data_IF_710781914917
#
_entry.id   IF_710781914917
#
_cell.length_a   1.000
_cell.length_b   1.000
_cell.length_c   1.000
_cell.angle_alpha   90.00
_cell.angle_beta   90.00
_cell.angle_gamma   90.00
#
_symmetry.space_group_name_H-M   'P 1'
#
loop_
_entity.id
_entity.type
_entity.pdbx_description
1 polymer ?
#
# COMPACT_ATOMS: atom_id res chain seq x y z
N UNK A 1 6.75 -20.45 6.26
CA UNK A 1 7.38 -19.39 6.47
C UNK A 1 7.72 -18.62 5.64
N UNK A 2 7.90 -16.87 5.07
CA UNK A 2 8.53 -16.36 4.03
C UNK A 2 8.87 -15.25 4.87
N UNK A 3 9.96 -14.61 3.96
CA UNK A 3 10.34 -13.15 4.65
C UNK A 3 9.63 -12.11 3.36
N UNK A 4 9.31 -11.07 4.11
CA UNK A 4 7.96 -10.13 3.27
C UNK A 4 8.69 -8.72 3.56
N UNK A 5 8.64 -8.03 2.49
CA UNK A 5 9.35 -6.60 2.59
C UNK A 5 8.30 -5.60 2.41
N UNK A 6 7.64 -4.93 3.28
CA UNK A 6 6.77 -3.98 3.48
C UNK A 6 7.38 -2.02 3.19
N UNK A 7 7.25 -1.75 1.64
CA UNK A 7 7.79 -0.82 1.70
C UNK A 7 6.86 0.23 1.33
N UNK A 8 6.73 1.51 1.87
CA UNK A 8 5.33 2.49 1.80
C UNK A 8 6.03 3.72 1.80
N UNK A 9 5.37 5.04 1.25
CA UNK A 9 5.38 6.35 1.61
C UNK A 9 4.10 6.86 2.34
N UNK A 10 4.05 7.75 3.20
CA UNK A 10 3.19 8.48 4.00
C UNK A 10 3.16 10.08 4.34
N UNK A 11 2.06 10.54 3.95
CA UNK A 11 2.15 11.98 4.31
C UNK A 11 1.53 12.08 5.75
N UNK A 12 0.78 11.90 6.20
CA UNK A 12 0.09 12.39 7.18
C UNK A 12 -0.31 11.02 8.58
N UNK A 13 0.50 9.87 8.34
CA UNK A 13 0.87 8.42 8.74
C UNK A 13 -0.31 7.02 8.81
N UNK A 14 -1.66 7.83 8.23
CA UNK A 14 -2.27 6.91 8.02
C UNK A 14 -1.96 5.43 6.41
N UNK A 15 -1.26 5.58 5.84
CA UNK A 15 -0.21 4.74 5.08
C UNK A 15 0.50 3.60 5.88
N UNK A 16 1.34 4.49 6.86
CA UNK A 16 2.06 3.74 8.21
C UNK A 16 0.62 2.58 8.67
N UNK A 17 0.13 3.43 9.46
CA UNK A 17 -0.77 2.69 10.29
C UNK A 17 -1.20 1.64 9.54
N UNK A 18 -1.37 1.49 8.42
CA UNK A 18 -2.09 0.45 7.29
C UNK A 18 -1.02 -0.78 6.95
N UNK A 19 -0.04 -0.05 6.52
CA UNK A 19 1.42 -1.28 6.88
C UNK A 19 1.69 -2.25 7.80
N UNK A 20 1.50 -0.89 9.13
CA UNK A 20 1.95 -1.77 10.49
C UNK A 20 1.16 -2.99 10.85
N UNK A 21 -0.48 -2.64 10.17
CA UNK A 21 -1.21 -3.38 10.67
C UNK A 21 -1.18 -4.97 9.84
N UNK A 22 -0.30 -4.41 8.15
CA UNK A 22 -0.35 -5.71 7.09
C UNK A 22 0.92 -6.12 7.86
N UNK A 23 1.55 -5.85 7.95
CA UNK A 23 3.50 -6.93 8.86
C UNK A 23 2.62 -7.32 9.90
N UNK A 24 1.77 -6.79 11.28
CA UNK A 24 1.50 -7.57 12.01
C UNK A 24 0.35 -8.65 11.92
N UNK A 25 -0.51 -8.76 10.89
CA UNK A 25 -0.83 -9.61 10.51
C UNK A 25 -0.45 -10.50 9.60
N UNK A 26 0.35 -10.45 8.61
CA UNK A 26 1.28 -11.20 7.92
C UNK A 26 2.49 -12.49 9.13
N UNK A 27 2.95 -11.58 10.13
CA UNK A 27 3.72 -12.06 11.15
C UNK A 27 2.84 -12.89 11.92
N UNK A 28 1.53 -12.67 12.00
CA UNK A 28 0.81 -13.84 13.02
C UNK A 28 0.77 -14.83 12.05
N UNK A 29 0.90 -15.05 10.84
CA UNK A 29 0.84 -16.00 10.11
C UNK A 29 1.67 -16.41 10.02
N UNK A 30 3.01 -16.14 10.39
CA UNK A 30 4.36 -16.74 10.86
C UNK A 30 5.25 -16.27 9.66
N UNK A 31 5.39 -15.29 8.77
CA UNK A 31 6.20 -14.68 8.10
C UNK A 31 6.99 -13.69 8.78
N UNK A 32 8.39 -13.65 8.30
CA UNK A 32 9.38 -12.68 8.66
C UNK A 32 9.10 -11.17 8.08
N UNK A 33 8.20 -10.80 8.50
CA UNK A 33 8.24 -9.35 8.09
C UNK A 33 9.47 -7.87 8.32
N UNK A 34 9.69 -7.74 6.95
CA UNK A 34 10.22 -5.90 7.46
C UNK A 34 9.74 -4.77 7.16
N UNK A 35 9.32 -3.65 7.06
CA UNK A 35 8.80 -2.51 7.08
C UNK A 35 9.59 -1.17 6.58
N UNK A 36 9.32 -0.49 5.80
CA UNK A 36 10.14 0.26 5.31
C UNK A 36 9.11 2.11 5.33
N UNK A 37 9.53 2.98 5.73
CA UNK A 37 9.21 3.98 4.89
C UNK A 37 9.73 4.57 4.21
N UNK A 38 9.78 5.07 3.15
CA UNK A 38 10.28 5.26 2.19
C UNK A 38 10.86 6.88 1.97
N UNK A 39 9.82 7.83 2.61
CA UNK A 39 10.07 9.27 3.29
C UNK A 39 11.24 9.45 4.42
N UNK A 40 11.55 8.28 4.72
CA UNK A 40 12.83 8.35 5.69
C UNK A 40 14.26 8.12 5.19
N UNK A 41 15.38 9.08 5.12
CA UNK A 41 16.58 8.78 4.80
C UNK A 41 17.47 8.07 4.78
N UNK A 42 17.95 7.13 4.05
CA UNK A 42 18.68 5.69 4.06
C UNK A 42 18.48 5.45 2.37
N UNK A 43 19.24 4.52 2.40
CA UNK A 43 18.81 3.28 0.87
C UNK A 43 18.09 1.94 1.20
N UNK A 44 17.77 1.49 0.26
CA UNK A 44 16.48 0.46 0.35
C UNK A 44 17.63 -0.24 -0.34
N UNK A 45 17.88 -1.58 0.14
CA UNK A 45 19.02 -2.38 -0.39
C UNK A 45 18.61 -3.31 -0.57
N UNK A 46 18.70 -4.83 -1.34
CA UNK A 46 18.77 -5.76 -1.05
C UNK A 46 17.11 -6.39 -1.19
N UNK A 47 16.33 -5.77 -1.98
CA UNK A 47 14.84 -5.98 -1.65
C UNK A 47 14.60 -7.91 -2.77
N UNK A 48 15.69 -7.66 -3.47
CA UNK A 48 16.02 -9.09 -3.99
C UNK A 48 16.12 -10.30 -3.33
N UNK A 49 16.71 -9.89 -2.14
CA UNK A 49 16.72 -11.00 -0.56
C UNK A 49 15.19 -11.45 0.07
N UNK A 50 14.42 -10.73 -0.63
CA UNK A 50 12.93 -11.14 0.46
C UNK A 50 12.21 -11.89 -0.63
N UNK A 51 11.19 -13.12 -0.26
CA UNK A 51 10.00 -13.51 -1.22
C UNK A 51 8.90 -13.13 -1.66
N UNK A 52 8.65 -12.21 -1.54
CA UNK A 52 7.40 -11.41 -1.71
C UNK A 52 7.82 -9.54 -1.08
N UNK A 53 7.54 -8.87 -1.95
CA UNK A 53 7.50 -7.45 -1.15
C UNK A 53 5.68 -6.78 -1.86
N UNK A 54 5.43 -5.72 -0.58
CA UNK A 54 4.47 -5.29 -0.30
C UNK A 54 4.65 -3.58 -0.49
N UNK A 55 3.78 -3.14 -1.49
CA UNK A 55 4.23 -1.40 -1.53
C UNK A 55 2.79 -0.39 -1.41
N UNK A 56 2.93 0.53 -0.25
CA UNK A 56 2.16 0.91 0.09
C UNK A 56 1.98 2.69 -0.35
N UNK A 57 1.51 3.30 -0.87
CA UNK A 57 1.07 4.57 -1.45
C UNK A 57 0.43 5.07 -0.58
N UNK A 58 0.32 6.64 -0.37
CA UNK A 58 -0.91 7.62 -0.18
C UNK A 58 -0.66 8.45 -1.39
N UNK A 59 -2.36 9.06 -1.63
CA UNK A 59 -2.67 9.97 -2.57
C UNK A 59 -2.91 11.19 -2.04
N UNK A 60 -2.07 12.19 -2.15
CA UNK A 60 -1.85 13.47 -1.81
C UNK A 60 -2.01 14.43 -3.27
N UNK A 61 -2.41 15.29 -3.19
CA UNK A 61 -3.40 16.07 -3.94
C UNK A 61 -3.39 15.72 -5.94
N UNK A 62 -4.17 14.46 -5.56
CA UNK A 62 -4.26 13.77 -6.53
C UNK A 62 -2.74 12.94 -7.28
N UNK A 63 -1.98 12.37 -6.72
CA UNK A 63 -0.73 11.61 -6.80
C UNK A 63 -0.45 11.19 -5.82
N UNK A 64 0.63 10.09 -6.28
CA UNK A 64 1.17 9.28 -5.47
C UNK A 64 2.66 9.93 -4.89
N UNK A 65 3.29 9.35 -3.99
CA UNK A 65 4.58 10.07 -3.45
C UNK A 65 5.43 10.06 -4.22
N UNK A 66 6.52 10.69 -4.57
CA UNK A 66 7.99 10.59 -5.37
C UNK A 66 8.57 9.07 -5.01
N UNK A 67 8.90 9.63 -3.83
CA UNK A 67 9.78 8.26 -3.17
C UNK A 67 9.16 6.68 -3.55
N UNK A 68 7.71 6.57 -3.58
CA UNK A 68 6.58 5.54 -3.87
C UNK A 68 7.09 5.37 -5.51
N UNK A 69 6.91 5.69 -5.91
CA UNK A 69 7.08 5.66 -7.45
C UNK A 69 8.60 5.21 -8.58
N UNK A 70 9.62 6.56 -7.78
CA UNK A 70 11.07 5.82 -7.65
C UNK A 70 11.22 4.66 -7.15
N UNK A 71 10.97 3.91 -6.19
CA UNK A 71 11.18 3.16 -5.92
C UNK A 71 10.46 1.57 -6.73
N UNK A 72 9.31 1.67 -6.84
CA UNK A 72 8.58 0.98 -7.70
C UNK A 72 9.50 0.62 -9.02
N UNK A 73 9.73 2.12 -9.79
CA UNK A 73 10.26 2.08 -11.24
C UNK A 73 11.45 1.56 -11.37
N UNK A 74 12.49 1.87 -9.82
CA UNK A 74 13.91 0.98 -9.91
C UNK A 74 13.85 -0.75 -9.49
N UNK A 75 12.60 -0.63 -8.68
CA UNK A 75 13.04 -2.34 -8.60
C UNK A 75 11.72 -3.12 -9.29
N UNK A 76 11.34 -2.49 -10.39
CA UNK A 76 10.39 -2.90 -11.29
C UNK A 76 10.64 -4.59 -11.55
N UNK A 77 11.82 -4.83 -12.15
CA UNK A 77 12.09 -5.93 -12.49
C UNK A 77 12.13 -7.15 -11.39
N UNK A 78 12.56 -7.06 -10.37
CA UNK A 78 12.69 -7.57 -8.94
C UNK A 78 11.06 -7.84 -8.66
N UNK A 79 10.36 -7.10 -8.55
CA UNK A 79 9.02 -7.34 -8.22
C UNK A 79 7.95 -7.61 -9.32
N UNK A 80 8.49 -7.69 -10.39
CA UNK A 80 8.10 -8.61 -11.61
C UNK A 80 8.31 -10.21 -11.79
N UNK A 81 8.64 -10.55 -11.40
CA UNK A 81 9.51 -11.52 -10.49
C UNK A 81 9.33 -12.42 -9.48
N UNK A 82 8.68 -12.02 -8.64
CA UNK A 82 8.18 -12.51 -7.15
C UNK A 82 6.70 -12.24 -7.06
N UNK A 83 5.91 -13.16 -5.60
CA UNK A 83 5.16 -12.46 -5.03
C UNK A 83 4.60 -10.90 -4.79
N UNK A 84 4.04 -10.28 -5.38
CA UNK A 84 4.20 -8.72 -5.09
C UNK A 84 2.48 -8.01 -4.52
N UNK A 85 2.60 -6.93 -4.08
CA UNK A 85 1.15 -6.49 -3.80
C UNK A 85 1.52 -4.45 -3.80
N UNK A 86 0.41 -4.09 -4.29
CA UNK A 86 0.08 -2.86 -3.88
C UNK A 86 -0.89 -2.52 -3.63
N UNK A 87 -0.96 -1.79 -2.18
CA UNK A 87 -2.12 -0.56 -1.74
C UNK A 87 -2.10 0.58 -1.95
N UNK A 88 -3.03 1.52 -2.46
CA UNK A 88 -3.46 3.31 -2.21
C UNK A 88 -4.19 3.32 -0.84
N UNK A 89 -3.77 4.53 -0.21
CA UNK A 89 -4.85 5.30 0.68
C UNK A 89 -5.35 6.60 0.09
N UNK A 90 -6.85 6.78 -0.04
CA UNK A 90 -7.07 7.66 -0.07
C UNK A 90 -8.25 7.86 0.13
N UNK A 91 -8.59 9.78 0.40
CA UNK A 91 -9.94 9.96 0.92
C UNK A 91 -11.03 9.74 -0.48
N UNK A 92 -10.39 9.67 -1.75
CA UNK A 92 -11.52 8.70 -2.79
C UNK A 92 -12.24 8.04 -2.39
N UNK A 93 -11.23 6.53 -1.77
CA UNK A 93 -11.51 5.39 -1.15
C UNK A 93 -12.66 5.33 -0.24
N UNK A 94 -12.63 6.56 0.21
CA UNK A 94 -13.92 6.88 1.44
C UNK A 94 -14.95 7.13 0.46
N UNK A 95 -14.99 7.51 -0.40
CA UNK A 95 -16.64 7.58 -0.82
C UNK A 95 -17.31 7.09 -1.39
N UNK A 96 -19.00 7.20 -1.20
CA UNK A 96 -19.65 6.64 -2.23
C UNK A 96 -20.15 7.03 -3.64
N UNK A 97 -19.45 8.34 -3.64
CA UNK A 97 -19.84 8.59 -5.03
C UNK A 97 -18.78 7.68 -6.28
N UNK A 98 -19.88 7.51 -7.24
CA UNK A 98 -18.85 6.09 -8.46
C UNK A 98 -18.04 6.94 -8.92
N UNK A 99 -18.18 8.27 -9.13
CA UNK A 99 -16.80 9.16 -9.71
C UNK A 99 -15.62 9.12 -8.95
N UNK A 100 -15.87 9.62 -8.04
CA UNK A 100 -14.37 8.97 -6.45
C UNK A 100 -14.08 7.87 -6.93
N UNK A 101 -15.02 7.15 -6.87
CA UNK A 101 -14.60 5.92 -6.79
C UNK A 101 -13.99 4.88 -8.41
N UNK A 102 -14.16 5.86 -8.98
CA UNK A 102 -13.41 6.05 -10.60
C UNK A 102 -12.27 6.40 -10.61
N UNK A 103 -11.72 7.42 -9.83
CA UNK A 103 -10.90 8.11 -9.19
C UNK A 103 -9.90 7.43 -8.58
N UNK A 104 -10.12 6.56 -7.62
CA UNK A 104 -9.58 5.63 -7.12
C UNK A 104 -8.74 4.59 -7.44
N UNK A 105 -9.53 4.03 -8.84
CA UNK A 105 -9.19 3.24 -9.62
C UNK A 105 -7.89 3.81 -10.95
N UNK A 106 -8.62 5.25 -11.32
CA UNK A 106 -7.22 5.36 -12.09
C UNK A 106 -6.29 6.03 -11.32
N UNK A 107 -6.02 6.37 -10.41
CA UNK A 107 -4.76 6.23 -9.81
C UNK A 107 -4.00 5.06 -9.67
N UNK A 108 -4.29 4.00 -9.46
CA UNK A 108 -3.53 2.86 -9.84
C UNK A 108 -3.49 2.19 -11.14
N UNK A 109 -3.81 2.85 -12.09
CA UNK A 109 -3.53 2.87 -13.58
C UNK A 109 -2.80 3.59 -13.66
N UNK A 110 -2.82 4.68 -13.00
CA UNK A 110 -1.52 5.97 -13.46
C UNK A 110 -0.21 5.05 -12.68
N UNK A 111 -0.42 4.62 -11.45
CA UNK A 111 0.78 3.93 -10.84
C UNK A 111 1.83 3.36 -11.58
N UNK A 112 0.34 2.02 -12.62
CA UNK A 112 1.51 0.94 -13.18
C UNK A 112 2.46 1.72 -14.74
N UNK A 113 1.00 2.64 -15.10
CA UNK A 113 1.98 3.54 -16.30
C UNK A 113 3.32 4.02 -16.17
N UNK A 114 2.76 5.02 -15.07
CA UNK A 114 4.46 5.41 -14.28
C UNK A 114 5.61 4.16 -14.09
N UNK A 115 5.09 3.57 -13.34
CA UNK A 115 6.27 2.79 -12.66
C UNK A 115 6.94 1.25 -14.34
N UNK A 116 5.74 0.97 -14.74
CA UNK A 116 5.55 -0.35 -15.39
C UNK A 116 5.42 -1.82 -15.12
N UNK A 117 5.15 -1.45 -13.26
CA UNK A 117 5.04 -2.74 -12.42
C UNK A 117 3.71 -2.77 -12.71
N UNK A 118 3.12 -4.56 -12.31
CA UNK A 118 1.65 -4.91 -12.53
C UNK A 118 1.99 -5.61 -11.15
N UNK A 119 1.35 -5.28 -10.14
CA UNK A 119 1.28 -5.79 -8.38
C UNK A 119 0.10 -7.02 -9.10
N UNK A 120 0.17 -8.11 -8.50
CA UNK A 120 -0.64 -9.17 -8.44
C UNK A 120 -1.65 -8.87 -7.26
N UNK A 121 -1.42 -8.77 -6.74
CA UNK A 121 -2.93 -7.67 -5.55
C UNK A 121 -2.82 -6.46 -5.33
N UNK A 122 -3.70 -6.12 -5.52
CA UNK A 122 -3.90 -4.36 -5.21
C UNK A 122 -5.38 -4.49 -4.36
N UNK A 123 -4.97 -3.79 -2.90
CA UNK A 123 -5.26 -2.53 -2.21
C UNK A 123 -6.17 -1.45 -2.64
N UNK A 124 -7.27 -1.20 -2.85
CA UNK A 124 -7.66 0.37 -2.34
C UNK A 124 -8.21 0.70 -0.61
N UNK A 125 -7.66 1.63 0.19
CA UNK A 125 -8.25 1.98 1.47
C UNK A 125 -8.62 3.15 1.62
N UNK A 126 -9.83 3.42 2.89
CA UNK A 126 -10.02 4.83 2.91
C UNK A 126 -8.86 5.59 3.77
N UNK A 127 -8.87 6.68 3.76
CA UNK A 127 -7.90 7.24 4.48
C UNK A 127 -8.47 7.88 5.36
N UNK A 128 -7.66 9.54 5.67
CA UNK A 128 -8.01 9.91 7.27
C UNK A 128 -7.48 11.02 7.05
N UNK A 129 -7.92 11.89 7.70
CA UNK A 129 -8.40 13.11 7.96
C UNK A 129 -7.57 13.60 9.53
N UNK A 130 -6.25 14.30 9.08
CA UNK A 130 -5.75 14.37 10.22
C UNK A 130 -5.74 16.08 11.20
N UNK A 131 -6.66 16.63 11.01
CA UNK A 131 -6.70 18.18 11.14
C UNK A 131 -5.81 18.68 12.39
N UNK A 132 -5.72 17.69 13.79
CA UNK A 132 -5.12 18.17 14.61
C UNK A 132 -3.32 18.09 13.96
N UNK A 133 -3.34 17.56 12.99
CA UNK A 133 -1.55 17.93 12.47
C UNK A 133 -1.45 19.17 11.70
N UNK A 134 -2.89 19.82 10.94
CA UNK A 134 -3.06 20.91 9.83
C UNK A 134 -2.71 22.21 11.02
N UNK A 135 -2.08 23.11 10.17
CA UNK A 135 -2.00 24.81 10.33
C UNK A 135 -3.30 24.86 9.80
N UNK A 136 -3.87 26.19 10.61
CA UNK A 136 -4.88 27.22 10.14
C UNK A 136 -5.10 27.23 8.85
N UNK A 137 -4.34 27.26 7.58
CA UNK A 137 -4.32 27.59 6.33
C UNK A 137 -4.90 26.54 5.67
N UNK A 138 -4.01 24.90 5.87
CA UNK A 138 -4.33 23.70 5.58
C UNK A 138 -5.60 23.15 5.93
N UNK A 139 -6.15 23.24 7.51
CA UNK A 139 -6.98 23.10 7.79
C UNK A 139 -8.55 23.37 7.36
N UNK A 140 -7.67 25.46 6.92
CA UNK A 140 -9.35 25.30 6.05
C UNK A 140 -9.37 25.20 4.89
N UNK A 141 -8.14 24.31 3.90
CA UNK A 141 -8.28 23.98 2.33
C UNK A 141 -8.81 22.53 2.61
N UNK A 142 -8.73 21.81 3.35
CA UNK A 142 -8.82 20.30 4.11
C UNK A 142 -10.14 20.47 4.46
N UNK A 143 -10.78 20.67 5.27
CA UNK A 143 -12.21 21.47 5.42
C UNK A 143 -13.32 21.51 4.15
N UNK A 144 -12.70 21.79 2.60
CA UNK A 144 -13.63 21.91 1.55
C UNK A 144 -13.50 20.73 1.21
N UNK A 145 -12.05 20.43 1.18
CA UNK A 145 -12.04 18.62 0.42
C UNK A 145 -12.61 17.95 0.96
N UNK A 146 -12.92 17.89 2.14
CA UNK A 146 -13.57 16.99 3.41
C UNK A 146 -14.95 17.18 3.42
N UNK A 147 -15.81 17.91 2.98
CA UNK A 147 -17.19 18.40 2.28
C UNK A 147 -17.23 17.77 1.05
N UNK A 148 -16.30 17.98 0.41
CA UNK A 148 -16.93 17.19 -1.17
C UNK A 148 -16.73 15.75 -1.13
N UNK A 149 -16.13 15.26 -0.18
CA UNK A 149 -15.39 14.06 -0.07
C UNK A 149 -16.26 13.14 0.99
N UNK A 150 -16.69 13.66 2.09
CA UNK A 150 -16.98 12.55 3.03
C UNK A 150 -18.37 13.36 3.69
N UNK A 151 -18.21 14.60 3.43
CA UNK A 151 -19.37 15.52 4.43
C UNK A 151 -18.89 15.63 6.10
N UNK A 152 -17.34 15.39 6.07
CA UNK A 152 -16.79 15.58 7.99
C UNK A 152 -16.28 17.20 7.79
N UNK A 153 -16.93 18.02 8.37
CA UNK A 153 -16.46 19.55 8.32
C UNK A 153 -16.02 20.14 9.51
N UNK A 154 -16.44 19.23 10.81
CA UNK A 154 -15.71 19.60 12.15
C UNK A 154 -14.25 19.59 12.21
N UNK A 155 -13.48 20.73 11.95
CA UNK A 155 -12.09 20.47 12.11
C UNK A 155 -11.88 20.60 13.63
N UNK A 156 -12.78 20.29 14.40
CA UNK A 156 -11.95 20.04 15.80
C UNK A 156 -11.20 18.76 16.48
N UNK A 157 -11.96 17.68 15.77
CA UNK A 157 -11.48 16.58 15.98
C UNK A 157 -10.91 16.07 14.28
N UNK A 158 -9.80 14.63 14.21
CA UNK A 158 -9.59 13.76 13.51
C UNK A 158 -10.59 12.69 12.99
N UNK A 159 -10.78 12.52 12.17
CA UNK A 159 -11.76 11.37 10.78
C UNK A 159 -10.73 10.17 10.42
N UNK A 160 -10.89 9.00 10.59
CA UNK A 160 -10.22 7.99 10.67
C UNK A 160 -12.03 6.96 9.41
N UNK A 161 -11.61 6.71 7.95
CA UNK A 161 -12.35 6.23 6.94
C UNK A 161 -11.86 4.65 7.09
N UNK A 162 -10.61 4.37 7.42
CA UNK A 162 -10.22 3.27 7.12
C UNK A 162 -11.04 2.18 7.46
N UNK A 163 -11.51 0.83 6.56
CA UNK A 163 -12.49 -0.22 6.83
C UNK A 163 -11.09 -1.14 6.79
N UNK A 164 -10.95 -1.45 8.38
CA UNK A 164 -10.00 -2.87 8.63
C UNK A 164 -10.27 -4.04 8.11
N UNK A 165 -11.63 -4.79 7.89
CA UNK A 165 -12.15 -5.84 6.91
C UNK A 165 -11.70 -5.73 5.34
N UNK A 166 -11.57 -4.99 4.80
CA UNK A 166 -11.03 -4.54 4.18
C UNK A 166 -9.17 -4.77 3.63
N UNK A 167 -8.78 -4.21 3.94
CA UNK A 167 -7.36 -4.96 5.39
C UNK A 167 -7.08 -6.02 5.56
N UNK A 168 -8.34 -6.71 6.46
CA UNK A 168 -7.78 -7.71 6.32
C UNK A 168 -7.93 -9.10 5.40
N UNK A 169 -9.14 -8.42 4.44
CA UNK A 169 -9.12 -9.35 3.04
C UNK A 169 -7.69 -9.21 2.40
N UNK A 170 -7.32 -7.72 2.36
CA UNK A 170 -6.02 -7.69 1.72
C UNK A 170 -4.86 -8.57 2.14
N UNK A 171 -4.66 -8.44 3.46
CA UNK A 171 -3.74 -9.48 3.98
C UNK A 171 -3.87 -10.92 4.03
N UNK A 172 -5.16 -11.28 3.48
CA UNK A 172 -5.46 -12.56 2.95
C UNK A 172 -5.19 -13.15 1.39
N UNK A 173 -5.58 -12.03 0.92
CA UNK A 173 -4.90 -12.07 -0.66
C UNK A 173 -3.04 -12.42 -1.09
N UNK A 174 -2.49 -11.16 0.10
CA UNK A 174 -1.24 -10.97 0.08
C UNK A 174 -0.61 -12.58 0.80
N UNK A 175 -1.22 -13.42 1.82
CA UNK A 175 -1.13 -14.57 2.44
C UNK A 175 -0.91 -15.72 1.24
N UNK A 176 -2.05 -15.78 1.22
CA UNK A 176 -2.77 -16.61 0.16
C UNK A 176 -1.86 -16.92 -1.82
N UNK A 177 -1.23 -15.47 -2.06
CA UNK A 177 -0.31 -15.36 -3.06
C UNK A 177 1.04 -15.68 -2.64
N UNK A 178 1.85 -15.84 -1.37
CA UNK A 178 3.08 -16.21 -1.00
C UNK A 178 3.17 -17.83 -0.72
N UNK A 179 2.15 -18.27 -0.15
CA UNK A 179 1.81 -19.34 0.03
C UNK A 179 2.12 -20.58 -1.28
N UNK A 180 1.39 -19.94 -2.28
CA UNK A 180 1.20 -20.57 -3.57
C UNK A 180 2.12 -20.76 -4.46
N UNK A 181 3.43 -19.31 -3.79
CA UNK A 181 4.44 -19.68 -4.92
C UNK A 181 5.18 -20.53 -4.30
N UNK A 182 5.31 -20.56 -2.88
CA UNK A 182 6.06 -21.42 -2.22
C UNK A 182 5.88 -23.21 -2.30
N UNK A 183 4.70 -23.51 -2.93
CA UNK A 183 4.27 -24.64 -2.90
C UNK A 183 4.67 -25.13 -4.84
N UNK A 184 4.75 -23.88 -5.31
CA UNK A 184 5.22 -24.24 -7.05
C UNK A 184 6.95 -24.30 -7.19
N UNK A 185 7.50 -23.78 -6.43
CA UNK A 185 8.88 -23.75 -6.49
C UNK A 185 9.05 -24.84 -5.44
N UNK A 186 8.45 -25.54 -4.26
CA UNK A 186 8.63 -26.93 -3.88
C UNK A 186 8.64 -27.94 -4.83
N UNK A 187 7.47 -27.57 -5.85
CA UNK A 187 6.84 -28.98 -6.48
C UNK A 187 8.49 -28.93 -7.88
N UNK A 188 8.61 -27.62 -8.70
CA UNK A 188 9.67 -27.55 -9.49
C UNK A 188 11.06 -28.54 -8.66
N UNK A 189 11.54 -28.33 -7.54
CA UNK A 189 12.72 -28.82 -7.01
C UNK A 189 12.50 -30.02 -7.06
N UNK A 190 11.35 -30.49 -6.99
CA UNK A 190 10.87 -32.17 -6.71
C UNK A 190 11.43 -32.90 -8.35
N UNK A 191 10.79 -31.75 -8.95
CA UNK A 191 11.13 -32.78 -10.34
C UNK A 191 12.10 -32.26 -10.99
N UNK A 192 13.66 -31.49 -10.48
CA UNK A 192 14.49 -31.28 -11.41
C UNK A 192 15.52 -32.95 -10.61
N UNK A 193 15.72 -33.78 -11.73
CA UNK A 193 16.31 -34.82 -11.66
C UNK A 193 17.95 -34.43 -11.21
N UNK A 194 18.22 -35.05 -10.13
CA UNK A 194 19.36 -34.98 -9.05
C UNK A 194 20.46 -35.50 -10.06
N UNK A 195 21.55 -35.02 -10.52
CA UNK A 195 22.46 -35.17 -11.38
C UNK A 195 23.68 -35.85 -10.94
#
# INVERSE_FOLDING_TARGET
>A
MSTIFIAYGTGEGQTAKVADHVATELAARGHEVTTRDLGEPGDVDDVDAFDAVVVGASIHVGKHQGEVVDFASEWRDVLATRPSAFFQVSLSSASTDPDRQADAARYVDEFREATGWHPDVVGGFAGAIRYSKYGFLKRFMMKRIAKDATGDTDASKDYEYTDWEDVASFVDAVDALVDREVVEETDRRMEEPRS
#
